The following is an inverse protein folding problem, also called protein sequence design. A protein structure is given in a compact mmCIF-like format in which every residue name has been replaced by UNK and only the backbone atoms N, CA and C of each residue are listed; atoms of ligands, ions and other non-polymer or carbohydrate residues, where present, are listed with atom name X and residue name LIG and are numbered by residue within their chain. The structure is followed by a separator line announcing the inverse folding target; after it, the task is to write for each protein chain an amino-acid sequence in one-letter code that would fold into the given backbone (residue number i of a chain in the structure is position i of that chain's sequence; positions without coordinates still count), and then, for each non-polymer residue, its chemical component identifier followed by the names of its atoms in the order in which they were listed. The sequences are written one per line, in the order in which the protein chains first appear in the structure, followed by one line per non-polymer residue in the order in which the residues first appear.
data_IF_594971436525
#
_entry.id   IF_594971436525
#
_cell.length_a   1.000
_cell.length_b   1.000
_cell.length_c   1.000
_cell.angle_alpha   90.00
_cell.angle_beta   90.00
_cell.angle_gamma   90.00
#
_symmetry.space_group_name_H-M   'P 1'
#
loop_
_entity.id
_entity.type
_entity.pdbx_description
1 polymer ?
#
# COMPACT_ATOMS: atom_id res chain seq x y z
N UNK A 1 4.82 -22.28 3.51
CA UNK A 1 4.06 -22.31 2.21
C UNK A 1 3.84 -20.64 1.84
N UNK A 2 4.26 -20.79 0.26
CA UNK A 2 4.00 -19.38 -0.62
C UNK A 2 2.78 -18.80 -0.37
N UNK A 3 2.69 -17.88 -0.19
CA UNK A 3 1.57 -17.12 -0.18
C UNK A 3 0.56 -16.91 0.85
N UNK A 4 1.07 -17.83 1.77
CA UNK A 4 -0.24 -17.80 3.36
C UNK A 4 0.22 -16.76 4.23
N UNK A 5 1.34 -15.97 4.07
CA UNK A 5 1.32 -14.54 4.77
C UNK A 5 0.70 -13.94 4.34
N UNK A 6 0.52 -13.35 2.98
CA UNK A 6 -0.01 -12.72 2.17
C UNK A 6 -1.90 -12.77 2.03
N UNK A 7 -2.04 -13.83 2.59
CA UNK A 7 -3.72 -14.33 2.58
C UNK A 7 -3.87 -14.05 3.97
N UNK A 8 -3.20 -14.27 5.34
CA UNK A 8 -3.27 -14.02 6.56
C UNK A 8 -3.31 -12.16 6.70
N UNK A 9 -2.40 -11.66 5.83
CA UNK A 9 -1.99 -10.44 5.82
C UNK A 9 -3.54 -9.79 5.55
N UNK A 10 -3.81 -10.22 4.16
CA UNK A 10 -5.44 -9.60 3.95
C UNK A 10 -6.56 -10.60 4.54
N UNK A 11 -6.50 -11.26 5.32
CA UNK A 11 -7.56 -11.57 6.10
C UNK A 11 -7.66 -10.40 7.80
N UNK A 12 -6.50 -10.61 7.98
CA UNK A 12 -6.62 -9.78 9.43
C UNK A 12 -6.96 -8.36 9.00
N UNK A 13 -6.10 -7.57 7.83
CA UNK A 13 -6.44 -6.06 8.11
C UNK A 13 -7.25 -5.91 7.49
N UNK A 14 -8.30 -6.74 6.69
CA UNK A 14 -9.88 -6.76 6.17
C UNK A 14 -10.35 -6.60 7.38
N UNK A 15 -10.45 -7.73 7.78
CA UNK A 15 -11.34 -7.84 9.00
C UNK A 15 -11.40 -7.09 10.27
N UNK A 16 -10.19 -6.43 10.67
CA UNK A 16 -10.13 -5.88 11.79
C UNK A 16 -9.44 -4.29 11.67
N UNK A 17 -9.54 -4.06 10.28
CA UNK A 17 -8.80 -2.44 9.80
C UNK A 17 -9.66 -1.45 9.84
N UNK A 18 -10.13 -1.65 11.65
CA UNK A 18 -11.61 -0.29 11.75
C UNK A 18 -11.53 -0.26 12.94
N UNK A 19 -12.58 1.40 12.86
CA UNK A 19 -12.75 1.66 14.31
C UNK A 19 -11.29 2.49 14.66
N UNK A 20 -10.43 2.55 14.30
CA UNK A 20 -9.12 3.37 14.23
C UNK A 20 -8.17 2.04 15.23
N UNK A 21 -8.53 1.05 15.52
CA UNK A 21 -8.43 -0.18 16.73
C UNK A 21 -7.75 -0.96 15.97
N UNK A 22 -7.89 -1.22 14.89
CA UNK A 22 -7.45 -2.30 13.86
C UNK A 22 -6.27 -2.68 14.09
N UNK A 23 -5.74 -4.05 13.77
CA UNK A 23 -4.29 -4.76 13.61
C UNK A 23 -3.76 -4.74 12.00
N UNK A 24 -2.36 -4.56 12.00
CA UNK A 24 -2.47 -4.81 10.64
C UNK A 24 -0.85 -5.87 10.81
N UNK A 25 -0.86 -7.06 10.61
CA UNK A 25 0.36 -8.13 9.84
C UNK A 25 0.49 -7.29 8.89
N UNK A 26 2.06 -6.71 8.59
CA UNK A 26 3.34 -6.66 8.01
C UNK A 26 3.43 -8.18 7.97
N UNK A 27 3.43 -8.73 6.16
CA UNK A 27 5.04 -9.64 5.60
C UNK A 27 5.83 -9.15 5.61
N UNK A 28 6.90 -9.69 6.47
CA UNK A 28 8.69 -8.99 6.30
C UNK A 28 9.51 -10.48 5.65
N UNK A 29 10.08 -9.59 4.67
CA UNK A 29 11.22 -10.93 3.81
C UNK A 29 12.07 -10.96 4.20
N UNK A 30 12.58 -10.95 5.64
CA UNK A 30 13.49 -11.03 6.39
C UNK A 30 12.96 -10.80 7.88
N UNK A 31 13.59 -11.64 8.86
CA UNK A 31 13.65 -11.61 10.28
C UNK A 31 14.52 -10.65 10.89
N UNK A 32 15.21 -9.17 10.19
CA UNK A 32 16.19 -8.25 10.12
C UNK A 32 15.66 -7.21 10.15
N UNK A 33 14.59 -6.57 8.93
CA UNK A 33 14.59 -5.34 8.50
C UNK A 33 12.87 -4.90 9.17
N UNK A 34 12.99 -4.08 9.73
CA UNK A 34 11.51 -3.34 9.88
C UNK A 34 10.57 -3.79 11.37
N UNK A 35 11.55 -4.22 12.26
CA UNK A 35 11.45 -4.80 13.07
C UNK A 35 11.61 -3.93 14.59
N UNK A 36 12.23 -2.56 14.33
CA UNK A 36 12.05 -1.22 15.43
C UNK A 36 11.24 -0.92 15.73
N UNK A 37 10.90 -0.72 17.21
CA UNK A 37 10.12 -0.99 18.12
C UNK A 37 9.82 -2.25 18.83
N UNK A 38 8.55 -2.08 19.19
CA UNK A 38 8.29 -3.48 20.05
C UNK A 38 7.19 -4.55 19.12
N UNK A 39 7.77 -4.72 17.63
CA UNK A 39 6.44 -5.17 16.72
C UNK A 39 6.68 -6.66 16.99
N UNK A 40 5.39 -7.42 17.72
CA UNK A 40 5.56 -9.08 17.82
C UNK A 40 5.68 -9.65 16.47
N UNK A 41 6.19 -10.69 16.67
CA UNK A 41 6.44 -11.18 15.80
C UNK A 41 6.00 -12.61 15.58
N UNK A 42 5.70 -13.00 14.42
CA UNK A 42 5.13 -14.40 14.12
C UNK A 42 5.60 -14.96 13.09
N UNK A 43 6.38 -16.38 13.26
CA UNK A 43 6.21 -17.04 12.06
C UNK A 43 6.13 -18.71 12.11
N UNK A 44 5.85 -19.46 11.50
CA UNK A 44 5.11 -20.69 10.66
C UNK A 44 6.38 -21.78 11.24
N UNK A 45 7.47 -21.61 11.46
CA UNK A 45 8.68 -22.35 12.32
C UNK A 45 10.24 -21.20 12.65
N UNK A 46 10.89 -22.00 13.33
CA UNK A 46 12.48 -21.49 14.01
C UNK A 46 11.82 -20.54 15.27
N UNK A 47 12.37 -19.34 14.92
CA UNK A 47 12.14 -18.61 16.16
C UNK A 47 11.06 -17.27 15.88
N UNK A 48 10.49 -16.99 16.76
CA UNK A 48 9.59 -15.72 16.67
C UNK A 48 8.73 -15.45 18.04
N UNK A 49 8.43 -14.24 18.13
CA UNK A 49 7.21 -13.80 19.76
C UNK A 49 6.50 -15.28 19.91
N UNK A 50 5.85 -15.63 18.63
CA UNK A 50 5.18 -16.74 18.23
C UNK A 50 5.47 -17.70 17.19
N UNK A 51 5.48 -18.76 17.61
CA UNK A 51 5.19 -19.77 16.73
C UNK A 51 4.56 -20.83 16.49
N UNK A 52 3.88 -20.50 14.87
CA UNK A 52 2.39 -21.12 15.32
C UNK A 52 2.63 -22.16 13.62
N UNK A 53 3.05 -23.69 14.23
CA UNK A 53 3.17 -24.70 13.56
C UNK A 53 2.03 -25.26 13.22
N UNK A 54 1.81 -25.96 12.21
CA UNK A 54 0.68 -26.90 11.53
C UNK A 54 0.65 -27.16 9.81
N UNK A 55 0.22 -27.54 8.90
CA UNK A 55 -0.14 -28.33 7.86
C UNK A 55 -1.13 -26.87 7.57
N UNK A 56 -1.11 -26.74 6.13
CA UNK A 56 -2.07 -25.83 5.49
C UNK A 56 -3.52 -25.73 6.46
N UNK A 57 -4.18 -26.77 6.24
CA UNK A 57 -5.25 -27.25 6.42
C UNK A 57 -5.56 -26.34 8.07
N UNK A 58 -4.80 -26.81 9.34
CA UNK A 58 -4.71 -26.14 10.41
C UNK A 58 -4.15 -24.60 10.32
N UNK A 59 -4.11 -24.02 9.09
CA UNK A 59 -3.01 -22.73 9.43
C UNK A 59 -4.43 -21.85 8.94
N UNK A 60 -5.21 -22.12 8.07
CA UNK A 60 -6.48 -21.55 7.62
C UNK A 60 -7.41 -21.43 9.07
N UNK A 61 -7.56 -22.71 9.02
CA UNK A 61 -8.82 -22.41 10.37
C UNK A 61 -8.22 -21.48 11.85
N UNK A 62 -6.24 -21.18 12.08
CA UNK A 62 -6.12 -21.16 13.18
C UNK A 62 -6.50 -19.44 13.21
N UNK A 63 -5.85 -19.02 11.94
CA UNK A 63 -6.00 -17.74 11.12
C UNK A 63 -7.80 -17.08 10.93
N UNK A 64 -8.70 -17.77 11.16
CA UNK A 64 -9.43 -17.46 10.49
C UNK A 64 -10.39 -17.16 12.37
N UNK A 65 -10.08 -18.15 12.84
CA UNK A 65 -10.27 -18.33 14.40
C UNK A 65 -9.69 -16.93 14.87
N UNK A 66 -8.23 -16.75 15.41
CA UNK A 66 -7.67 -15.74 15.39
C UNK A 66 -8.01 -14.30 15.49
N UNK A 67 -8.55 -14.27 13.70
CA UNK A 67 -9.07 -12.82 13.26
C UNK A 67 -10.32 -12.68 13.73
N UNK A 68 -11.33 -14.05 14.29
CA UNK A 68 -12.75 -13.54 15.06
C UNK A 68 -12.15 -13.25 16.42
N UNK A 69 -11.87 -13.82 16.96
CA UNK A 69 -10.70 -13.39 18.36
C UNK A 69 -10.66 -12.19 18.61
N UNK A 70 -9.59 -11.67 17.72
CA UNK A 70 -9.39 -10.12 17.90
C UNK A 70 -10.44 -9.25 17.46
N UNK A 71 -11.32 -9.58 16.42
CA UNK A 71 -12.42 -8.85 16.23
C UNK A 71 -13.33 -8.49 17.16
N UNK A 72 -13.81 -9.81 17.91
CA UNK A 72 -14.56 -9.59 19.25
C UNK A 72 -13.82 -8.83 20.56
N UNK A 73 -12.55 -8.98 20.65
CA UNK A 73 -11.68 -8.44 21.83
C UNK A 73 -11.82 -7.16 21.38
N UNK A 74 -11.20 -6.63 20.46
CA UNK A 74 -11.30 -5.11 19.60
C UNK A 74 -12.96 -4.58 19.86
N UNK A 75 -14.11 -5.00 20.06
CA UNK A 75 -15.59 -4.81 19.65
C UNK A 75 -15.38 -4.60 18.20
N UNK A 76 -15.26 -5.07 17.14
CA UNK A 76 -14.89 -5.05 15.80
C UNK A 76 -15.56 -6.11 15.29
N UNK A 77 -16.84 -5.71 14.39
CA UNK A 77 -17.60 -6.58 13.40
C UNK A 77 -16.72 -7.03 12.39
N UNK A 78 -16.14 -8.50 12.51
CA UNK A 78 -14.97 -8.80 11.51
C UNK A 78 -15.46 -8.96 10.11
N UNK A 79 -17.18 -9.02 9.85
CA UNK A 79 -17.88 -9.49 8.51
C UNK A 79 -17.76 -8.33 8.17
N UNK A 80 -18.41 -6.93 8.48
CA UNK A 80 -18.26 -5.75 7.43
C UNK A 80 -17.48 -5.07 7.27
N UNK A 81 -17.42 -4.14 6.04
CA UNK A 81 -16.58 -3.24 5.39
C UNK A 81 -17.26 -1.76 5.22
N UNK A 82 -16.92 -1.17 6.45
CA UNK A 82 -17.83 0.49 6.19
C UNK A 82 -16.62 0.98 5.48
N UNK A 83 -15.13 1.08 5.26
CA UNK A 83 -14.44 2.33 4.17
C UNK A 83 -14.04 1.99 2.86
N UNK A 84 -14.55 0.35 2.65
CA UNK A 84 -14.27 -0.23 1.22
C UNK A 84 -14.93 1.00 -0.02
N UNK A 85 -15.94 1.60 0.14
CA UNK A 85 -16.81 2.56 -0.68
C UNK A 85 -16.24 3.96 -0.93
N UNK A 86 -15.03 4.57 0.37
CA UNK A 86 -14.94 5.70 0.06
C UNK A 86 -13.89 5.95 -1.75
N UNK A 87 -13.02 5.17 -1.60
CA UNK A 87 -12.14 4.90 -2.80
C UNK A 87 -12.89 4.81 -4.28
N UNK A 88 -13.98 4.05 -4.18
CA UNK A 88 -14.71 4.21 -5.33
C UNK A 88 -15.71 5.08 -5.71
N UNK A 89 -16.51 5.79 -4.39
CA UNK A 89 -17.04 6.99 -4.68
C UNK A 89 -15.95 8.47 -5.20
N UNK A 90 -14.39 8.77 -4.59
CA UNK A 90 -13.57 9.27 -5.07
C UNK A 90 -13.41 8.72 -6.95
N UNK A 91 -13.21 7.43 -6.70
CA UNK A 91 -12.60 7.16 -7.99
C UNK A 91 -13.81 7.81 -9.31
N UNK A 92 -15.60 7.75 -8.87
CA UNK A 92 -16.25 7.78 -9.48
C UNK A 92 -17.03 9.31 -9.99
N UNK A 93 -16.20 9.87 -8.54
CA UNK A 93 -16.64 11.10 -9.03
C UNK A 93 -14.97 11.97 -10.12
N UNK A 94 -13.78 11.55 -9.85
CA UNK A 94 -12.84 11.62 -10.89
C UNK A 94 -13.64 11.40 -12.49
N UNK A 95 -13.87 10.34 -12.41
CA UNK A 95 -14.30 9.95 -13.98
C UNK A 95 -15.35 10.70 -14.21
N UNK A 96 -16.51 10.95 -13.92
CA UNK A 96 -17.49 12.59 -13.73
C UNK A 96 -17.06 13.41 -14.34
N UNK A 97 -16.39 14.08 -13.33
CA UNK A 97 -15.88 14.94 -13.19
C UNK A 97 -14.66 15.53 -14.99
N UNK A 98 -14.16 14.42 -15.50
CA UNK A 98 -13.03 14.13 -16.57
C UNK A 98 -13.33 14.04 -17.61
N UNK A 99 -14.89 13.24 -17.57
CA UNK A 99 -16.38 12.97 -19.06
C UNK A 99 -15.01 12.60 -20.25
N UNK A 100 -14.04 11.42 -19.63
CA UNK A 100 -13.31 10.54 -20.32
C UNK A 100 -12.04 11.45 -21.14
N UNK A 101 -12.22 12.88 -20.37
CA UNK A 101 -10.45 12.73 -20.90
C UNK A 101 -9.38 13.40 -19.29
N UNK A 102 -8.92 12.62 -19.91
CA UNK A 102 -8.27 12.00 -18.43
C UNK A 102 -6.73 13.50 -18.36
N UNK A 103 -7.24 13.69 -17.36
CA UNK A 103 -6.41 15.47 -17.09
C UNK A 103 -4.70 15.04 -16.99
N UNK A 104 -4.25 16.16 -17.74
CA UNK A 104 -2.04 16.54 -17.58
C UNK A 104 -2.26 16.86 -16.16
N UNK A 105 -1.26 16.24 -14.70
CA UNK A 105 -0.64 16.32 -13.91
C UNK A 105 0.51 16.98 -13.66
N UNK A 106 1.02 18.16 -13.37
CA UNK A 106 2.57 18.46 -13.47
C UNK A 106 2.82 18.44 -11.76
N UNK A 107 4.01 17.54 -11.84
CA UNK A 107 4.65 17.76 -10.20
C UNK A 107 5.46 18.49 -9.81
N UNK A 108 5.29 18.63 -8.70
CA UNK A 108 6.31 19.73 -7.59
C UNK A 108 7.35 19.87 -7.85
N UNK A 109 7.93 18.41 -8.55
CA UNK A 109 9.18 18.15 -8.60
C UNK A 109 9.66 17.41 -10.36
N UNK A 110 10.46 17.28 -10.62
CA UNK A 110 10.72 16.35 -11.44
C UNK A 110 12.16 16.35 -11.71
N UNK A 111 12.68 15.29 -12.09
CA UNK A 111 14.22 14.59 -11.71
C UNK A 111 14.10 13.08 -12.56
N UNK A 112 14.89 13.13 -13.77
CA UNK A 112 14.89 12.24 -14.80
C UNK A 112 13.47 11.90 -15.19
N UNK A 113 13.20 10.50 -15.12
CA UNK A 113 11.63 9.59 -16.01
C UNK A 113 10.62 9.68 -14.20
N UNK A 114 11.47 10.54 -13.18
CA UNK A 114 10.31 10.85 -12.17
C UNK A 114 9.45 12.00 -11.76
N UNK A 115 8.44 12.15 -11.67
CA UNK A 115 8.06 13.07 -11.25
C UNK A 115 7.54 13.44 -9.53
N UNK A 116 7.59 13.96 -8.91
CA UNK A 116 7.27 14.26 -7.50
C UNK A 116 5.92 14.90 -7.31
N UNK A 117 5.34 14.25 -6.33
CA UNK A 117 3.61 15.02 -5.84
C UNK A 117 3.63 15.13 -4.76
N UNK A 118 4.23 15.65 -3.72
CA UNK A 118 4.61 16.16 -2.44
C UNK A 118 5.82 16.66 -2.30
N UNK A 119 6.34 17.01 -0.72
CA UNK A 119 7.89 17.41 -0.33
C UNK A 119 8.57 17.13 -1.14
N UNK A 120 10.06 17.71 -1.46
CA UNK A 120 11.45 16.84 -2.09
C UNK A 120 11.73 17.77 -3.14
N UNK A 121 12.80 17.84 -3.64
CA UNK A 121 13.81 18.16 -4.59
C UNK A 121 13.86 17.28 -5.75
N UNK A 122 14.03 16.12 -5.05
CA UNK A 122 14.69 14.99 -5.64
C UNK A 122 14.16 13.44 -4.79
N UNK A 123 13.94 12.50 -5.36
CA UNK A 123 13.42 11.18 -4.75
C UNK A 123 13.94 10.65 -3.41
N UNK A 124 15.26 11.44 -3.21
CA UNK A 124 15.63 10.57 -2.24
C UNK A 124 15.54 11.46 -0.88
N UNK A 125 15.24 13.35 -0.97
CA UNK A 125 14.99 14.00 -0.08
C UNK A 125 13.55 13.87 0.08
N UNK A 126 12.47 13.01 -0.94
CA UNK A 126 10.96 13.12 -0.85
C UNK A 126 10.32 11.48 0.02
N UNK A 127 12.00 10.45 -0.65
CA UNK A 127 11.90 9.53 0.78
C UNK A 127 12.04 9.95 2.18
N UNK A 128 13.19 10.62 2.17
CA UNK A 128 13.95 10.69 3.63
C UNK A 128 12.37 11.81 4.45
N UNK A 129 12.10 12.30 3.60
CA UNK A 129 10.97 13.66 4.42
C UNK A 129 9.89 12.71 4.59
N UNK A 130 9.35 11.26 4.11
CA UNK A 130 8.47 10.97 4.31
C UNK A 130 8.54 9.77 5.75
N UNK A 131 9.86 8.99 5.10
CA UNK A 131 10.47 8.85 6.79
C UNK A 131 10.29 9.12 8.08
N UNK A 132 10.67 10.70 7.71
CA UNK A 132 10.43 11.52 9.44
C UNK A 132 9.21 11.68 9.71
N UNK A 133 7.99 11.15 8.86
CA UNK A 133 6.86 11.84 9.11
C UNK A 133 6.13 10.59 9.66
N UNK A 134 7.09 9.26 9.76
CA UNK A 134 6.52 8.08 10.55
C UNK A 134 6.19 8.24 11.92
N UNK A 135 5.06 7.94 12.31
CA UNK A 135 4.93 7.73 13.99
C UNK A 135 5.58 6.86 14.77
N UNK A 136 6.22 6.74 15.57
CA UNK A 136 6.76 5.69 16.50
C UNK A 136 5.88 4.26 16.87
N UNK A 137 5.16 4.37 16.29
CA UNK A 137 4.03 2.71 16.34
C UNK A 137 3.38 2.84 14.62
N UNK A 138 4.36 3.50 13.79
CA UNK A 138 3.95 3.33 12.48
C UNK A 138 4.48 2.69 11.59
N UNK A 139 3.92 2.47 10.27
CA UNK A 139 4.47 1.95 9.04
C UNK A 139 4.31 2.38 7.67
N UNK A 140 5.21 2.11 6.86
CA UNK A 140 4.69 2.63 5.30
C UNK A 140 3.82 1.53 4.67
N UNK A 141 3.09 2.54 3.89
CA UNK A 141 2.48 1.49 2.73
C UNK A 141 2.82 1.60 1.41
N UNK A 142 3.75 1.08 0.49
CA UNK A 142 3.91 1.33 -1.28
C UNK A 142 2.36 0.71 -1.54
N UNK A 143 1.86 1.54 -2.77
CA UNK A 143 0.89 1.30 -3.16
C UNK A 143 1.52 1.72 -4.91
N UNK A 144 1.28 0.33 -5.39
CA UNK A 144 1.97 0.05 -6.80
C UNK A 144 0.81 0.43 -8.13
N UNK A 145 0.56 1.16 -8.26
CA UNK A 145 -0.24 1.39 -9.32
C UNK A 145 0.14 1.24 -10.80
N UNK A 146 1.04 -0.21 -10.62
CA UNK A 146 1.89 -0.26 -12.29
C UNK A 146 1.94 -1.65 -12.30
N UNK A 147 2.46 -2.47 -13.53
CA UNK A 147 1.84 -3.82 -13.96
C UNK A 147 2.73 -4.75 -13.42
N UNK A 148 2.36 -5.94 -12.00
CA UNK A 148 2.78 -6.56 -11.88
C UNK A 148 3.12 -8.02 -12.84
N UNK A 149 3.22 -7.79 -13.58
CA UNK A 149 4.52 -8.72 -14.72
C UNK A 149 5.81 -8.02 -14.74
N UNK A 150 5.40 -6.68 -15.65
CA UNK A 150 6.41 -5.88 -16.13
C UNK A 150 7.31 -5.45 -15.20
N UNK A 151 6.64 -4.37 -14.17
CA UNK A 151 7.07 -3.71 -13.36
C UNK A 151 7.78 -4.18 -11.85
N UNK A 152 7.92 -5.91 -11.77
CA UNK A 152 8.32 -6.21 -10.83
C UNK A 152 9.24 -5.46 -9.74
N UNK A 153 10.38 -5.41 -10.35
CA UNK A 153 11.78 -4.43 -9.58
C UNK A 153 11.00 -3.66 -8.32
N UNK A 154 9.68 -2.77 -8.66
CA UNK A 154 9.24 -2.12 -8.05
C UNK A 154 9.17 -2.22 -6.72
N UNK A 155 9.02 -4.13 -6.15
CA UNK A 155 8.52 -4.00 -5.04
C UNK A 155 9.67 -4.49 -4.03
N UNK A 156 11.28 -4.35 -4.44
CA UNK A 156 12.33 -4.28 -3.71
C UNK A 156 12.58 -3.21 -3.05
N UNK A 157 11.54 -1.86 -3.58
CA UNK A 157 11.92 -0.75 -2.63
C UNK A 157 11.06 -1.67 -1.23
N UNK A 158 10.00 -2.50 -0.82
CA UNK A 158 9.74 -2.76 0.51
C UNK A 158 11.39 -3.45 1.44
N UNK A 159 11.50 -3.86 1.09
CA UNK A 159 12.60 -4.26 1.96
C UNK A 159 13.76 -3.68 1.76
N UNK A 160 14.06 -2.50 1.52
CA UNK A 160 15.25 -1.27 1.16
C UNK A 160 13.99 -0.09 1.85
N UNK A 161 13.13 0.53 1.92
CA UNK A 161 12.26 1.12 2.83
C UNK A 161 12.22 0.77 4.64
N UNK A 162 12.40 -0.63 4.79
CA UNK A 162 11.86 -1.29 5.70
C UNK A 162 13.36 -1.13 6.62
N UNK A 163 14.59 -1.55 5.62
CA UNK A 163 15.62 -1.90 6.45
C UNK A 163 16.66 0.04 6.70
N UNK A 164 16.16 0.87 5.92
CA UNK A 164 16.37 2.14 6.31
C UNK A 164 15.34 3.14 6.83
N UNK A 165 13.96 2.75 7.32
CA UNK A 165 13.24 3.30 8.20
C UNK A 165 13.28 2.44 9.91
N UNK A 166 13.87 1.74 9.60
CA UNK A 166 13.35 0.46 10.60
C UNK A 166 11.98 0.39 10.90
N UNK A 167 11.08 0.57 10.09
CA UNK A 167 9.73 0.50 10.35
C UNK A 167 9.05 -0.78 9.41
N UNK A 168 8.22 -1.74 9.76
CA UNK A 168 7.20 -2.44 8.74
C UNK A 168 6.69 -1.66 7.68
N UNK A 169 7.33 -2.25 6.22
CA UNK A 169 7.04 -1.85 4.85
C UNK A 169 5.32 -2.32 4.46
N UNK A 170 4.25 -2.61 3.88
CA UNK A 170 3.51 -3.09 3.14
C UNK A 170 3.64 -2.75 2.16
N UNK A 171 3.24 -3.63 0.65
CA UNK A 171 3.31 -3.24 -0.61
C UNK A 171 2.26 -4.42 -1.29
N UNK A 172 1.57 -3.33 -1.81
CA UNK A 172 0.51 -3.47 -2.63
C UNK A 172 0.39 -2.99 -4.00
N UNK A 173 -0.22 -4.06 -5.13
CA UNK A 173 -0.37 -3.74 -6.52
C UNK A 173 -1.70 -3.15 -6.45
N UNK A 174 -1.81 -1.64 -6.83
CA UNK A 174 -3.34 -1.12 -7.47
C UNK A 174 -4.05 -1.47 -8.37
N UNK A 175 -5.15 -1.77 -8.38
CA UNK A 175 -5.93 -1.31 -8.09
C UNK A 175 -6.53 -2.79 -6.60
N UNK A 176 -5.60 -3.57 -7.00
CA UNK A 176 -6.35 -4.94 -5.61
C UNK A 176 -6.02 -4.46 -4.76
N UNK A 177 -5.35 -4.01 -4.25
CA UNK A 177 -5.07 -3.72 -2.36
C UNK A 177 -6.14 -3.35 -2.10
N UNK A 178 -6.58 -2.10 -2.88
CA UNK A 178 -7.78 -2.24 -1.92
C UNK A 178 -9.17 -2.13 -1.64
N UNK A 179 -8.86 -3.75 -2.01
CA UNK A 179 -9.83 -5.15 -1.42
C UNK A 179 -9.39 -5.65 -0.84
N UNK A 180 -7.84 -5.53 0.17
CA UNK A 180 -7.48 -6.17 1.18
C UNK A 180 -7.05 -5.19 2.11
N UNK A 181 -6.12 -4.79 2.32
CA UNK A 181 -5.44 -3.82 3.54
C UNK A 181 -5.97 -2.76 2.77
N UNK A 182 -6.78 -2.39 2.17
CA UNK A 182 -7.48 -0.85 1.93
C UNK A 182 -8.06 -0.23 3.05
N UNK A 183 -9.19 -1.24 3.37
CA UNK A 183 -9.95 -1.64 4.64
C UNK A 183 -8.68 -0.63 6.17
N UNK A 184 -8.12 -1.13 6.03
CA UNK A 184 -7.01 -1.14 7.13
C UNK A 184 -6.41 0.27 6.91
N UNK A 185 -5.98 0.88 6.01
CA UNK A 185 -5.28 1.91 5.35
C UNK A 185 -6.67 3.06 6.14
N UNK A 186 -7.75 2.99 6.06
CA UNK A 186 -8.54 4.04 5.94
C UNK A 186 -9.01 3.77 7.57
N UNK A 187 -9.34 2.69 7.92
CA UNK A 187 -10.56 2.65 9.12
C UNK A 187 -9.81 1.91 10.22
N UNK A 188 -8.05 1.50 9.79
CA UNK A 188 -7.40 1.32 11.22
C UNK A 188 -6.72 2.17 11.70
N UNK A 189 -6.33 1.69 12.84
CA UNK A 189 -4.82 3.25 13.89
C UNK A 189 -4.44 3.38 12.33
N UNK A 190 -4.31 5.20 13.01
CA UNK A 190 -4.13 6.19 12.25
C UNK A 190 -2.49 6.50 12.49
N UNK A 191 -1.31 5.30 11.97
CA UNK A 191 -0.40 5.08 11.92
C UNK A 191 0.46 5.09 10.61
N UNK A 192 -0.10 5.28 9.60
CA UNK A 192 0.48 4.65 8.59
C UNK A 192 0.84 5.91 7.59
N UNK A 193 2.14 6.02 6.92
CA UNK A 193 2.52 6.84 5.73
C UNK A 193 2.61 6.37 4.50
N UNK A 194 2.22 6.99 3.57
CA UNK A 194 1.67 6.57 2.09
C UNK A 194 2.78 6.80 1.13
N UNK A 195 3.35 5.51 0.58
CA UNK A 195 4.20 6.13 -0.60
C UNK A 195 3.14 5.30 -1.94
N UNK A 196 2.70 5.98 -3.07
CA UNK A 196 1.89 5.96 -4.03
C UNK A 196 2.42 6.00 -5.51
N UNK A 197 3.25 5.02 -5.80
CA UNK A 197 3.81 5.12 -7.42
C UNK A 197 2.70 4.73 -8.51
N UNK A 198 2.81 5.65 -9.46
CA UNK A 198 1.87 6.01 -10.68
C UNK A 198 3.12 5.99 -11.89
N UNK A 199 2.51 5.41 -12.93
CA UNK A 199 3.40 5.60 -14.24
C UNK A 199 2.80 5.85 -15.47
N UNK A 200 3.36 6.40 -16.33
CA UNK A 200 2.29 6.31 -17.72
C UNK A 200 2.32 4.87 -18.48
N UNK A 201 0.75 5.16 -19.14
CA UNK A 201 1.07 3.67 -20.24
C UNK A 201 1.22 3.77 -21.57
N UNK A 202 1.85 3.37 -22.48
CA UNK A 202 2.12 3.38 -23.52
C UNK A 202 1.09 2.92 -24.18
N UNK A 203 -0.19 2.69 -23.79
CA UNK A 203 -1.01 1.86 -24.56
C UNK A 203 -2.75 1.87 -23.60
N UNK A 204 -3.61 2.86 -24.27
CA UNK A 204 -4.91 2.65 -23.56
C UNK A 204 -5.74 1.89 -24.33
N UNK A 205 -6.25 1.27 -23.38
CA UNK A 205 -7.21 -0.01 -24.30
C UNK A 205 -9.10 0.61 -23.41
N UNK A 206 -9.74 0.70 -24.89
CA UNK A 206 -10.97 1.51 -24.74
C UNK A 206 -11.88 0.13 -23.49
N UNK A 207 -12.44 0.42 -22.90
CA UNK A 207 -14.04 -0.27 -22.21
C UNK A 207 -15.01 -0.14 -22.75
N UNK A 208 -15.35 -1.37 -23.47
CA UNK A 208 -16.72 -0.98 -24.16
C UNK A 208 -17.61 -0.72 -22.87
N UNK A 209 -18.79 -0.01 -23.74
CA UNK A 209 -19.87 1.25 -23.34
C UNK A 209 -19.27 2.07 -22.09
N UNK A 210 -18.25 2.25 -21.87
CA UNK A 210 -17.62 3.55 -21.22
C UNK A 210 -16.97 5.08 -22.13
N UNK A 211 -17.34 6.01 -21.34
CA UNK A 211 -16.42 7.60 -22.41
C UNK A 211 -14.62 6.86 -22.08
N UNK A 212 -14.30 6.50 -21.21
CA UNK A 212 -13.23 6.35 -20.99
C UNK A 212 -12.09 4.79 -21.52
N UNK A 213 -10.78 4.66 -21.60
CA UNK A 213 -10.04 3.70 -21.25
C UNK A 213 -10.06 3.47 -19.75
N UNK A 214 -8.52 2.35 -19.97
CA UNK A 214 -7.93 1.78 -18.99
C UNK A 214 -7.09 2.81 -17.87
N UNK A 215 -6.67 3.07 -19.23
CA UNK A 215 -5.70 4.56 -18.74
C UNK A 215 -6.20 5.33 -17.67
N UNK A 216 -7.01 6.14 -17.74
CA UNK A 216 -7.94 6.52 -17.27
C UNK A 216 -8.38 6.07 -16.38
N UNK A 217 -9.01 4.85 -15.79
CA UNK A 217 -9.57 4.18 -15.26
C UNK A 217 -8.58 4.03 -14.05
N UNK A 218 -7.21 3.70 -13.81
CA UNK A 218 -6.22 3.27 -13.55
C UNK A 218 -5.61 4.98 -12.69
N UNK A 219 -5.84 6.07 -13.59
CA UNK A 219 -5.60 6.93 -12.80
C UNK A 219 -6.31 7.33 -12.00
N UNK A 220 -8.15 7.78 -12.16
CA UNK A 220 -9.18 7.95 -11.38
C UNK A 220 -8.95 6.84 -10.04
N UNK A 221 -8.74 5.26 -10.25
CA UNK A 221 -8.25 4.69 -9.04
C UNK A 221 -7.34 5.41 -8.26
N UNK A 222 -6.32 5.48 -8.70
CA UNK A 222 -5.07 5.95 -7.87
C UNK A 222 -5.14 7.25 -7.33
N UNK A 223 -5.35 8.28 -8.03
CA UNK A 223 -6.22 9.63 -7.34
C UNK A 223 -6.94 9.50 -6.34
N UNK A 224 -8.62 8.59 -6.53
CA UNK A 224 -9.16 8.86 -5.52
C UNK A 224 -8.97 8.13 -4.64
N UNK A 225 -8.27 7.00 -4.80
CA UNK A 225 -7.10 6.41 -3.26
C UNK A 225 -6.38 7.63 -2.32
N UNK A 226 -5.17 7.97 -3.39
CA UNK A 226 -5.40 9.34 -2.55
C UNK A 226 -5.82 10.46 -1.96
N UNK A 227 -7.01 10.68 -2.66
CA UNK A 227 -7.65 11.72 -2.07
C UNK A 227 -8.61 10.87 -0.95
N UNK A 228 -8.84 10.03 -0.80
CA UNK A 228 -9.36 9.41 0.74
C UNK A 228 -8.28 9.42 1.79
N UNK A 229 -7.02 9.31 1.28
CA UNK A 229 -6.39 9.28 2.17
C UNK A 229 -5.75 10.70 2.73
N UNK A 230 -5.42 11.66 1.95
CA UNK A 230 -5.59 12.61 2.02
C UNK A 230 -6.36 13.92 2.83
N UNK A 231 -8.25 12.96 2.73
CA UNK A 231 -9.22 13.74 3.67
C UNK A 231 -8.94 13.55 4.85
N UNK A 232 -8.37 12.30 5.23
CA UNK A 232 -8.28 11.90 6.48
C UNK A 232 -6.21 12.67 7.13
N UNK A 233 -6.03 12.91 6.54
CA UNK A 233 -4.82 13.97 6.92
C UNK A 233 -3.52 13.01 6.55
N UNK A 234 -3.68 11.47 6.11
CA UNK A 234 -2.64 11.11 5.98
C UNK A 234 -1.14 11.40 5.58
N UNK A 235 0.20 11.20 5.78
CA UNK A 235 1.03 11.48 5.22
C UNK A 235 1.16 10.69 3.93
N UNK A 236 1.01 11.44 2.61
CA UNK A 236 1.22 10.83 1.15
C UNK A 236 2.01 11.43 0.19
N UNK A 237 2.78 10.85 -0.26
CA UNK A 237 3.76 10.93 -1.23
C UNK A 237 3.67 9.87 -2.29
N UNK A 238 3.27 11.12 -3.57
CA UNK A 238 3.38 9.80 -4.97
C UNK A 238 4.13 10.46 -5.82
N UNK A 239 5.33 9.24 -6.60
CA UNK A 239 5.99 9.43 -7.60
C UNK A 239 5.07 8.81 -8.71
N UNK A 240 5.21 9.87 -9.92
CA UNK A 240 4.59 8.82 -10.99
C UNK A 240 5.94 8.82 -12.11
N UNK A 241 5.99 8.18 -12.37
CA UNK A 241 7.51 6.97 -13.65
C UNK A 241 6.73 7.50 -15.16
N UNK A 242 7.21 8.80 -15.81
CA UNK A 242 7.26 8.67 -17.24
C UNK A 242 7.48 8.17 -18.01
N UNK A 243 9.16 7.43 -17.21
CA UNK A 243 8.91 6.54 -17.59
C UNK A 243 9.33 5.21 -17.48
N UNK A 244 8.61 3.97 -17.30
CA UNK A 244 8.33 3.11 -15.77
C UNK A 244 9.87 2.57 -15.80
N UNK A 245 10.40 2.00 -16.27
CA UNK A 245 11.45 1.19 -16.61
C UNK A 245 12.86 2.13 -16.18
N UNK A 246 12.76 3.34 -16.60
CA UNK A 246 14.09 4.41 -15.99
C UNK A 246 13.59 4.80 -14.51
N UNK A 247 12.18 5.25 -14.38
CA UNK A 247 11.50 5.95 -13.16
C UNK A 247 11.66 4.76 -11.66
N UNK A 248 11.50 3.76 -12.41
CA UNK A 248 11.70 2.27 -11.03
C UNK A 248 13.27 2.00 -11.08
N UNK A 249 13.90 1.96 -11.58
CA UNK A 249 15.29 1.89 -11.86
C UNK A 249 16.12 3.38 -10.79
N UNK A 250 15.59 4.79 -11.11
CA UNK A 250 15.75 5.84 -10.01
C UNK A 250 15.16 5.89 -9.01
N UNK A 251 14.02 5.48 -8.87
CA UNK A 251 13.59 5.34 -7.38
C UNK A 251 14.16 4.04 -6.57
N UNK A 252 14.36 3.23 -6.88
CA UNK A 252 15.17 1.84 -6.42
C UNK A 252 16.83 2.49 -5.86
N UNK A 253 17.26 3.18 -6.89
CA UNK A 253 18.69 3.63 -6.72
C UNK A 253 18.39 4.88 -5.67
N UNK A 254 17.25 6.01 -5.66
CA UNK A 254 17.37 6.86 -4.69
C UNK A 254 16.71 6.28 -3.01
N UNK A 255 16.12 5.42 -2.81
CA UNK A 255 15.77 4.43 -2.15
C UNK A 255 17.11 3.78 -1.62
N UNK A 256 17.76 3.08 -2.31
CA UNK A 256 19.43 2.86 -1.78
C UNK A 256 20.24 3.63 -1.15
N UNK A 257 20.04 4.90 -1.70
CA UNK A 257 21.23 6.19 -1.08
C UNK A 257 20.58 6.80 -0.09
N UNK A 258 19.32 6.51 0.45
CA UNK A 258 18.80 6.83 1.94
C UNK A 258 19.79 6.55 2.85
#
# INVERSE_FOLDING_TARGET
MPGLSDWIEQLVAESTGKNQIGRLPVVAESSQHGLEGDAFTIAFAGSADLVVEGDLASQFIVWEWVTALVGAALAIDPFNQPNVTEAKEQTSALLNEWKGVLPTFTGNASVGAVEIFGTGSNPTEALSQLISEIPADGYIAVMAYLDRKDDVAIAELREILASKSGRPVTFGWGPRFLHSTGQFHKGGQQNGVFLQITGDVKKDISIPGQNFGFKTLVAAQALGDGKALASRKYPLLRFNCTNRAMGISELLKAAKAL
#
